data_IF_656619414001
#
_entry.id   IF_656619414001
#
_cell.length_a   1.000
_cell.length_b   1.000
_cell.length_c   1.000
_cell.angle_alpha   90.00
_cell.angle_beta   90.00
_cell.angle_gamma   90.00
#
_symmetry.space_group_name_H-M   'P 1'
#
loop_
_entity.id
_entity.type
_entity.pdbx_description
1 polymer ?
#
# COMPACT_ATOMS: atom_id res chain seq x y z
N UNK A 1 12.19 -2.02 20.68
CA UNK A 1 11.68 -1.23 21.35
C UNK A 1 10.77 -1.27 22.20
N UNK A 2 10.78 -1.77 23.92
CA UNK A 2 10.03 -1.95 24.48
C UNK A 2 8.65 -1.06 24.83
N UNK A 3 7.02 -1.05 24.02
CA UNK A 3 6.58 -0.47 24.07
C UNK A 3 5.92 0.15 25.56
N UNK A 4 5.60 1.28 26.39
CA UNK A 4 5.28 1.54 27.31
C UNK A 4 3.61 1.63 27.32
N UNK A 5 2.70 0.51 28.29
CA UNK A 5 1.55 1.18 27.61
C UNK A 5 1.05 1.75 28.69
N UNK A 6 1.46 2.59 29.33
CA UNK A 6 0.96 3.55 30.54
C UNK A 6 0.96 4.78 29.47
N UNK A 7 1.72 4.60 28.16
CA UNK A 7 2.01 6.58 27.31
C UNK A 7 1.08 5.84 25.99
N UNK A 8 1.08 4.51 25.72
CA UNK A 8 0.74 4.10 24.41
C UNK A 8 -0.25 3.03 24.57
N UNK A 9 -1.60 3.47 25.61
CA UNK A 9 -2.17 2.05 25.38
C UNK A 9 -3.22 1.81 24.79
N UNK A 10 -3.04 2.03 23.27
CA UNK A 10 -4.09 1.73 21.92
C UNK A 10 -3.10 0.71 21.26
N UNK A 11 -1.69 0.47 21.42
CA UNK A 11 -0.98 -0.19 20.70
C UNK A 11 -0.85 -1.85 20.39
N UNK A 12 -1.48 -2.68 21.04
CA UNK A 12 -1.69 -3.92 20.99
C UNK A 12 -3.16 -3.85 20.85
N UNK A 13 -4.45 -3.03 19.90
CA UNK A 13 -5.18 -2.77 20.02
C UNK A 13 -4.89 -2.55 18.27
N UNK A 14 -4.39 -1.75 17.72
CA UNK A 14 -3.74 -1.03 16.30
C UNK A 14 -2.98 -2.40 15.98
N UNK A 15 -1.78 -3.22 16.61
CA UNK A 15 -1.01 -4.19 16.23
C UNK A 15 -2.33 -5.13 15.82
N UNK A 16 -2.75 -5.15 16.07
CA UNK A 16 -3.93 -6.72 16.06
C UNK A 16 -5.11 -6.11 14.40
N UNK A 17 -5.01 -4.82 14.64
CA UNK A 17 -5.96 -4.21 13.65
C UNK A 17 -5.06 -4.19 12.26
N UNK A 18 -3.45 -3.72 12.29
CA UNK A 18 -2.46 -4.48 11.10
C UNK A 18 -2.31 -5.65 10.67
N UNK A 19 -2.36 -6.65 11.87
CA UNK A 19 -2.45 -8.12 11.44
C UNK A 19 -3.33 -8.79 11.28
N UNK A 20 -4.54 -7.77 10.98
CA UNK A 20 -5.80 -8.29 10.38
C UNK A 20 -5.68 -8.35 8.90
N UNK A 21 -5.02 -7.16 8.63
CA UNK A 21 -4.75 -6.94 6.94
C UNK A 21 -3.39 -7.65 5.75
N UNK A 22 -4.05 -8.86 5.65
CA UNK A 22 -3.15 -9.69 4.55
C UNK A 22 -2.07 -8.73 4.27
N UNK A 23 -2.20 -7.45 3.64
CA UNK A 23 -1.19 -6.90 3.04
C UNK A 23 0.02 -6.21 4.26
N UNK A 24 -0.40 -5.95 5.09
CA UNK A 24 -0.16 -5.25 6.03
C UNK A 24 0.99 -6.68 6.93
N UNK A 25 0.44 -7.64 7.02
CA UNK A 25 1.68 -8.96 7.29
C UNK A 25 2.69 -9.20 6.16
N UNK A 26 2.39 -9.10 5.06
CA UNK A 26 3.81 -9.50 3.75
C UNK A 26 4.37 -8.23 3.89
N UNK A 27 4.20 -7.15 4.32
CA UNK A 27 4.75 -6.11 4.04
C UNK A 27 5.59 -5.68 5.57
N UNK A 28 5.55 -6.78 6.42
CA UNK A 28 6.03 -7.03 8.02
C UNK A 28 5.79 -5.34 8.44
N UNK A 29 4.60 -4.65 8.53
CA UNK A 29 4.21 -3.51 9.34
C UNK A 29 3.95 -4.10 10.61
N UNK A 30 4.96 -2.88 11.54
CA UNK A 30 4.80 -3.04 13.37
C UNK A 30 4.19 -1.78 13.42
N UNK A 31 3.53 -1.98 14.61
CA UNK A 31 2.53 -0.52 15.25
C UNK A 31 3.76 -0.69 16.92
N UNK A 32 4.60 0.53 16.40
CA UNK A 32 5.23 1.01 17.64
C UNK A 32 4.52 1.51 18.82
N UNK A 33 3.90 2.49 18.28
CA UNK A 33 3.00 3.60 19.21
C UNK A 33 1.43 3.63 18.78
N UNK A 34 0.53 3.79 19.72
CA UNK A 34 -0.74 4.09 19.37
C UNK A 34 -1.11 4.52 20.83
N UNK A 35 -2.17 5.98 20.68
CA UNK A 35 -2.51 6.37 21.32
C UNK A 35 -3.94 7.25 21.26
N UNK A 36 -4.73 7.88 21.38
CA UNK A 36 -5.64 8.74 21.11
C UNK A 36 -5.14 9.80 20.44
N UNK A 37 -4.08 10.50 19.89
CA UNK A 37 -3.24 11.05 19.29
C UNK A 37 -2.78 10.75 18.43
N UNK A 38 -2.41 9.67 18.12
CA UNK A 38 -1.52 9.42 16.85
C UNK A 38 -1.04 8.00 16.98
N UNK A 39 -1.01 7.68 15.84
CA UNK A 39 0.17 6.17 15.58
C UNK A 39 0.78 6.45 14.79
N UNK A 40 2.21 5.20 15.36
CA UNK A 40 3.17 5.14 14.45
C UNK A 40 3.70 3.92 14.16
N UNK A 41 3.97 3.64 12.94
CA UNK A 41 4.29 2.66 12.26
C UNK A 41 5.30 2.06 11.56
N UNK A 42 6.56 0.75 11.71
CA UNK A 42 7.57 0.96 11.19
C UNK A 42 7.25 -0.15 9.75
N UNK A 43 7.86 0.29 8.64
CA UNK A 43 7.74 -0.41 7.56
C UNK A 43 9.40 -0.86 7.38
N UNK A 44 9.64 -2.24 7.99
CA UNK A 44 11.25 -2.91 7.29
C UNK A 44 11.48 -2.67 6.09
N UNK A 45 12.54 -2.65 5.76
CA UNK A 45 13.26 -2.48 4.44
C UNK A 45 13.08 -3.78 3.60
N UNK A 46 13.07 -4.09 2.71
CA UNK A 46 12.88 -5.20 1.83
C UNK A 46 13.26 -5.01 0.55
N UNK A 47 13.79 -5.92 -0.02
CA UNK A 47 14.39 -5.99 -1.27
C UNK A 47 13.07 -6.27 -2.37
N UNK A 48 11.86 -6.40 -2.12
CA UNK A 48 10.90 -7.18 -2.36
C UNK A 48 10.40 -5.85 -2.91
N UNK A 49 10.03 -4.87 -2.11
CA UNK A 49 9.27 -3.43 -1.95
C UNK A 49 10.36 -2.78 -2.95
N UNK A 50 11.07 -3.13 -3.94
CA UNK A 50 11.75 -1.71 -4.86
C UNK A 50 10.75 -1.57 -5.81
N UNK A 51 10.82 -0.44 -6.43
CA UNK A 51 10.03 0.47 -7.21
C UNK A 51 11.17 -0.01 -8.63
N UNK A 52 12.34 0.49 -8.42
CA UNK A 52 13.18 0.29 -9.37
C UNK A 52 14.70 -0.24 -9.03
N UNK A 53 15.26 -1.64 -9.62
CA UNK A 53 15.86 -2.40 -9.07
C UNK A 53 17.62 -1.49 -9.07
N UNK A 54 17.88 -0.60 -10.14
CA UNK A 54 19.09 -0.01 -9.67
C UNK A 54 19.21 1.19 -8.96
N UNK A 55 18.20 1.50 -8.35
CA UNK A 55 18.00 2.50 -6.89
C UNK A 55 18.45 2.15 -5.58
N UNK A 56 17.80 1.02 -5.40
CA UNK A 56 17.20 0.06 -4.19
C UNK A 56 16.10 0.57 -3.68
N UNK A 57 15.15 1.78 -4.12
CA UNK A 57 14.00 2.55 -3.54
C UNK A 57 13.00 2.14 -3.60
N UNK A 58 12.31 1.86 -2.51
CA UNK A 58 11.03 1.43 -2.36
C UNK A 58 10.14 2.02 -2.82
N UNK A 59 9.29 0.91 -3.56
CA UNK A 59 8.54 2.17 -4.78
C UNK A 59 7.15 3.11 -3.64
N UNK A 60 6.86 3.65 -4.56
CA UNK A 60 5.63 4.60 -3.48
C UNK A 60 4.80 4.61 -3.16
N UNK A 61 3.72 3.41 -4.18
CA UNK A 61 2.94 2.71 -3.42
C UNK A 61 3.14 1.78 -1.97
N UNK A 62 4.35 1.92 -1.76
CA UNK A 62 4.52 0.68 -0.46
C UNK A 62 4.11 1.84 0.36
N UNK A 63 4.84 3.54 0.22
CA UNK A 63 4.67 4.51 1.22
C UNK A 63 3.44 4.65 1.46
N UNK A 64 2.47 4.50 0.56
CA UNK A 64 1.04 5.02 0.38
C UNK A 64 0.24 4.11 1.10
N UNK A 65 1.03 2.91 1.06
CA UNK A 65 0.03 1.53 1.54
C UNK A 65 0.39 1.54 3.44
N UNK A 66 1.62 1.98 3.53
CA UNK A 66 2.23 2.75 5.17
C UNK A 66 1.70 3.55 5.44
N UNK A 67 1.08 5.00 4.58
CA UNK A 67 -0.05 6.06 5.28
C UNK A 67 -1.15 5.77 5.40
N UNK A 68 -1.62 5.01 4.51
CA UNK A 68 -3.22 4.25 4.20
C UNK A 68 -3.54 3.37 6.13
N UNK A 69 -2.60 2.74 5.95
CA UNK A 69 -2.84 1.72 7.12
C UNK A 69 -2.33 2.85 8.32
N UNK A 70 -1.46 3.60 8.75
CA UNK A 70 -1.31 4.45 9.73
C UNK A 70 -2.46 5.31 9.53
N UNK A 71 -2.97 6.41 9.01
CA UNK A 71 -4.14 6.63 8.99
C UNK A 71 -5.53 6.03 9.56
N UNK A 72 -5.56 4.54 8.67
CA UNK A 72 -6.64 3.63 9.12
C UNK A 72 -6.61 3.49 10.85
N UNK A 73 -5.40 3.03 10.94
CA UNK A 73 -4.79 3.29 12.48
C UNK A 73 -5.15 4.08 13.52
N UNK A 74 -5.25 5.23 12.85
CA UNK A 74 -5.64 6.63 13.72
C UNK A 74 -6.94 6.63 13.76
N UNK A 75 -7.33 6.37 12.97
CA UNK A 75 -9.32 6.31 12.93
C UNK A 75 -9.60 5.12 13.86
N UNK A 76 -9.30 4.25 13.89
CA UNK A 76 -9.80 3.38 15.16
C UNK A 76 -9.45 3.72 16.31
N UNK A 77 -8.62 3.85 16.51
CA UNK A 77 -8.09 4.37 18.10
C UNK A 77 -9.11 5.71 18.25
N UNK A 78 -9.23 6.44 17.30
CA UNK A 78 -9.58 7.69 17.96
C UNK A 78 -11.15 7.79 18.37
N UNK A 79 -11.74 6.40 17.43
CA UNK A 79 -12.73 6.05 17.42
C UNK A 79 -13.12 5.56 18.79
N UNK A 80 -12.66 4.09 18.72
CA UNK A 80 -12.08 3.65 20.31
C UNK A 80 -12.43 4.33 21.18
N UNK A 81 -11.51 5.49 21.46
CA UNK A 81 -10.97 6.13 22.43
C UNK A 81 -12.16 6.61 23.03
N UNK A 82 -13.25 7.35 22.01
CA UNK A 82 -14.15 8.61 22.13
C UNK A 82 -15.45 7.50 22.42
N UNK A 83 -15.60 6.70 21.84
CA UNK A 83 -16.83 6.04 21.82
C UNK A 83 -16.65 4.38 22.10
N UNK A 84 -15.77 3.85 22.66
CA UNK A 84 -15.56 2.85 23.35
C UNK A 84 -16.65 1.39 22.19
N UNK A 85 -15.86 1.58 20.59
CA UNK A 85 -16.86 1.69 19.97
C UNK A 85 -15.72 0.61 18.60
N UNK A 86 -15.62 -0.21 17.92
CA UNK A 86 -15.33 -0.69 16.55
C UNK A 86 -16.01 -0.09 15.30
N UNK A 87 -15.47 0.46 14.51
CA UNK A 87 -16.34 0.99 13.41
C UNK A 87 -15.66 0.54 12.66
N UNK A 88 -15.62 -0.35 11.08
CA UNK A 88 -15.40 -0.32 9.64
C UNK A 88 -15.17 1.28 9.35
N UNK A 89 -13.76 1.50 8.82
CA UNK A 89 -13.79 3.08 8.18
C UNK A 89 -12.41 3.06 6.89
N UNK A 90 -13.78 2.23 5.71
CA UNK A 90 -13.13 2.22 4.17
C UNK A 90 -12.06 3.82 3.92
N UNK A 91 -11.11 3.88 3.74
CA UNK A 91 -10.72 5.37 2.82
C UNK A 91 -11.58 5.78 1.76
N UNK A 92 -11.81 6.91 1.81
CA UNK A 92 -12.88 7.66 0.49
C UNK A 92 -11.41 8.43 -0.09
N UNK A 93 -10.63 9.25 0.40
CA UNK A 93 -9.18 9.98 -0.62
C UNK A 93 -7.87 9.39 0.47
N UNK A 94 -7.22 9.90 -0.19
CA UNK A 94 -6.03 9.96 0.08
C UNK A 94 -4.84 11.05 -0.95
N UNK A 95 -4.16 11.64 -0.64
CA UNK A 95 -3.22 12.76 -0.80
C UNK A 95 -1.93 12.08 -0.50
N UNK A 96 -0.94 12.39 -1.18
CA UNK A 96 0.82 11.92 -0.62
C UNK A 96 1.34 12.81 -1.57
N UNK A 97 2.32 13.58 -1.22
CA UNK A 97 2.78 14.55 -1.90
C UNK A 97 4.45 14.08 -1.52
N UNK A 98 5.28 13.71 -2.08
CA UNK A 98 6.31 12.89 -2.48
C UNK A 98 8.02 14.39 -2.11
N UNK A 99 8.65 14.21 -1.14
CA UNK A 99 9.42 15.32 -0.73
C UNK A 99 10.94 14.75 -1.35
N UNK A 100 11.36 13.61 -1.45
CA UNK A 100 11.87 12.96 -1.71
C UNK A 100 12.39 11.18 -1.34
N UNK A 101 13.04 10.76 -2.25
CA UNK A 101 13.04 8.95 -2.59
C UNK A 101 13.51 8.65 -0.86
N UNK A 102 13.35 7.59 0.01
CA UNK A 102 13.47 6.87 0.75
C UNK A 102 14.74 6.11 0.81
N UNK A 103 15.69 6.56 1.53
CA UNK A 103 16.99 5.61 1.75
C UNK A 103 16.70 4.23 1.75
N UNK A 104 17.58 3.24 0.74
CA UNK A 104 17.89 2.15 0.85
C UNK A 104 18.23 1.40 2.04
N UNK A 105 17.82 0.28 2.34
CA UNK A 105 18.25 -0.60 3.68
C UNK A 105 18.11 0.23 4.75
N UNK A 106 17.44 1.18 5.10
CA UNK A 106 16.80 1.21 6.15
C UNK A 106 15.24 1.54 6.39
N UNK A 107 14.89 1.16 7.47
CA UNK A 107 13.23 1.29 7.41
C UNK A 107 12.67 2.82 7.53
N UNK A 108 11.23 2.54 7.42
CA UNK A 108 10.53 3.76 6.77
C UNK A 108 9.16 3.79 8.13
N UNK A 109 9.11 4.81 8.88
CA UNK A 109 8.13 5.16 9.89
C UNK A 109 7.35 5.93 9.40
N UNK A 110 6.19 5.59 9.50
CA UNK A 110 4.80 6.25 9.01
C UNK A 110 3.75 6.79 10.50
N UNK A 111 4.02 7.93 10.91
CA UNK A 111 3.32 8.69 11.74
C UNK A 111 2.14 8.83 11.54
N UNK A 112 0.86 9.30 12.22
CA UNK A 112 -0.40 9.37 11.51
C UNK A 112 -1.21 10.35 12.50
N UNK A 113 -2.63 10.90 13.00
CA UNK A 113 -3.30 11.63 13.49
C UNK A 113 -4.18 11.27 13.04
N UNK A 114 -5.50 11.41 13.82
CA UNK A 114 -7.03 11.45 13.34
C UNK A 114 -7.34 12.87 14.29
N UNK A 115 -6.85 14.06 13.13
CA UNK A 115 -7.18 15.48 13.71
C UNK A 115 -8.34 15.98 13.75
N UNK A 116 -9.10 14.81 12.91
CA UNK A 116 -10.86 15.65 13.23
C UNK A 116 -11.60 14.34 13.16
N UNK A 117 -12.20 14.05 14.14
CA UNK A 117 -13.78 13.23 13.99
C UNK A 117 -15.09 13.69 13.89
N UNK A 118 -15.64 13.65 12.98
CA UNK A 118 -17.17 13.81 12.97
C UNK A 118 -17.85 13.06 12.95
N UNK A 119 -19.35 12.82 12.85
CA UNK A 119 -20.52 12.00 12.43
C UNK A 119 -20.44 10.85 11.62
N UNK A 120 -19.94 11.47 10.51
CA UNK A 120 -19.42 9.91 8.99
C UNK A 120 -18.46 10.18 8.65
N UNK A 121 -17.33 10.80 8.92
CA UNK A 121 -15.72 10.94 8.46
C UNK A 121 -14.91 11.38 9.54
N UNK A 122 -14.07 10.40 9.45
CA UNK A 122 -12.61 10.85 9.91
C UNK A 122 -11.68 11.80 9.05
N UNK A 123 -10.69 12.56 9.34
CA UNK A 123 -9.82 13.34 8.82
C UNK A 123 -8.67 13.09 9.28
N UNK A 124 -7.56 12.28 8.54
CA UNK A 124 -5.96 12.24 8.86
C UNK A 124 -4.80 12.91 8.35
N UNK A 125 -4.21 13.13 8.78
CA UNK A 125 -2.60 13.81 8.21
C UNK A 125 -1.87 12.77 8.84
N UNK A 126 -0.62 12.30 7.95
CA UNK A 126 0.49 11.55 8.14
C UNK A 126 2.04 12.15 7.66
N UNK A 127 2.75 11.61 7.75
CA UNK A 127 4.67 11.99 7.42
C UNK A 127 4.90 10.68 7.65
N UNK A 128 5.66 10.10 6.17
CA UNK A 128 6.34 9.21 6.19
C UNK A 128 8.23 9.66 6.42
N UNK A 129 8.57 8.71 7.55
CA UNK A 129 10.12 9.74 7.25
C UNK A 129 11.20 8.56 7.85
N UNK A 130 12.28 8.91 7.75
CA UNK A 130 13.65 7.83 8.64
C UNK A 130 14.16 8.36 9.74
N UNK A 131 15.07 9.30 9.34
CA UNK A 131 15.78 9.02 10.45
C UNK A 131 15.62 10.63 11.26
N UNK A 132 14.67 11.67 10.68
CA UNK A 132 13.92 12.89 11.74
C UNK A 132 12.93 12.87 10.97
N UNK A 133 11.82 12.87 11.34
CA UNK A 133 10.38 13.80 11.16
C UNK A 133 10.45 15.16 10.08
N UNK A 134 11.17 15.86 10.66
CA UNK A 134 11.63 17.29 10.04
C UNK A 134 12.67 17.09 8.70
N UNK A 135 12.61 15.75 8.37
CA UNK A 135 12.68 15.85 6.88
C UNK A 135 12.36 15.16 6.58
N UNK A 136 11.12 14.98 5.73
CA UNK A 136 10.31 13.52 5.59
C UNK A 136 10.62 12.69 3.95
N UNK A 137 9.96 11.86 3.89
CA UNK A 137 9.74 11.12 2.69
C UNK A 137 8.55 11.72 1.89
N UNK A 138 7.23 12.45 3.01
CA UNK A 138 6.33 12.22 2.26
C UNK A 138 5.09 12.77 3.72
N UNK A 139 4.05 13.77 2.94
CA UNK A 139 3.49 13.80 3.99
C UNK A 139 2.39 12.96 2.94
N UNK A 140 0.79 12.85 3.53
CA UNK A 140 0.02 12.44 3.42
C UNK A 140 -1.27 12.99 3.90
N UNK A 141 -2.71 13.30 3.27
CA UNK A 141 -3.86 13.63 4.43
C UNK A 141 -4.93 12.77 3.55
N UNK A 142 -5.67 11.94 4.30
CA UNK A 142 -6.88 11.80 3.89
C UNK A 142 -8.41 11.62 4.55
N UNK A 143 -9.28 11.22 4.09
CA UNK A 143 -10.32 10.89 4.51
C UNK A 143 -11.26 9.64 4.51
N UNK A 144 -11.59 9.24 6.07
CA UNK A 144 -12.16 7.73 6.09
C UNK A 144 -13.88 7.85 6.37
N UNK A 145 -14.50 7.03 5.72
CA UNK A 145 -15.92 6.80 5.95
C UNK A 145 -15.69 5.99 7.37
N UNK A 146 -16.83 6.88 8.15
CA UNK A 146 -17.62 5.84 9.30
C UNK A 146 -18.20 5.09 9.07
N UNK A 147 -18.55 3.56 9.05
CA UNK A 147 -19.72 3.30 9.21
C UNK A 147 -20.26 2.45 10.54
N UNK A 148 -21.68 2.19 10.67
CA UNK A 148 -21.87 2.51 11.84
C UNK A 148 -21.48 0.93 12.41
N UNK A 149 -21.35 1.09 13.53
CA UNK A 149 -20.98 -0.64 14.53
C UNK A 149 -21.36 -1.74 13.65
N UNK A 150 -22.80 -1.77 13.51
CA UNK A 150 -23.74 -2.95 13.01
C UNK A 150 -23.34 -3.70 12.01
N UNK A 151 -22.49 -3.07 11.20
CA UNK A 151 -21.74 -3.52 10.01
C UNK A 151 -20.31 -4.32 10.01
N UNK A 152 -19.81 -4.15 11.28
CA UNK A 152 -18.99 -4.96 11.69
C UNK A 152 -18.90 -6.07 12.45
N UNK A 153 -18.80 -7.28 11.57
CA UNK A 153 -19.35 -8.47 12.54
C UNK A 153 -18.66 -8.92 13.79
N UNK A 154 -18.95 -9.77 14.65
CA UNK A 154 -18.99 -9.88 15.87
C UNK A 154 -16.71 -10.82 15.59
N UNK A 155 -16.98 -11.44 14.97
CA UNK A 155 -15.78 -12.22 14.56
C UNK A 155 -14.57 -10.69 14.58
N UNK A 156 -14.96 -10.05 13.60
CA UNK A 156 -13.76 -9.10 13.39
C UNK A 156 -13.41 -8.35 14.64
N UNK A 157 -14.56 -7.99 15.38
CA UNK A 157 -14.19 -7.20 16.86
C UNK A 157 -13.68 -7.68 17.84
N UNK A 158 -13.97 -9.29 17.80
CA UNK A 158 -13.02 -10.36 18.68
C UNK A 158 -11.59 -10.23 18.44
N UNK A 159 -11.41 -10.44 17.27
CA UNK A 159 -10.21 -10.25 16.89
C UNK A 159 -9.46 -8.98 17.06
N UNK A 160 -10.16 -7.68 16.82
CA UNK A 160 -9.40 -6.50 17.07
C UNK A 160 -9.42 -6.18 19.25
N UNK A 161 -10.47 -6.92 19.84
CA UNK A 161 -10.02 -7.11 21.75
C UNK A 161 -9.29 -8.13 21.84
N UNK A 162 -8.81 -9.02 21.05
CA UNK A 162 -7.72 -9.63 21.71
C UNK A 162 -8.75 -11.34 22.43
N UNK A 163 -10.34 -11.26 22.33
CA UNK A 163 -10.86 -12.31 22.86
C UNK A 163 -10.86 -13.79 22.07
N UNK A 164 -10.50 -14.40 22.69
CA UNK A 164 -10.23 -15.86 22.41
C UNK A 164 -11.70 -16.36 21.76
N UNK A 165 -12.23 -16.80 20.51
CA UNK A 165 -13.31 -17.81 20.52
C UNK A 165 -12.96 -19.10 21.23
N UNK A 166 -14.07 -19.31 22.33
CA UNK A 166 -13.77 -20.30 22.63
C UNK A 166 -14.17 -21.40 21.46
N UNK A 167 -12.89 -22.66 20.99
CA UNK A 167 -13.32 -23.49 20.43
C UNK A 167 -14.58 -24.40 20.37
N UNK A 168 -15.56 -24.29 20.30
CA UNK A 168 -16.77 -25.31 19.94
C UNK A 168 -15.78 -26.73 19.34
N UNK A 169 -15.52 -27.64 20.08
CA UNK A 169 -15.48 -29.09 19.59
C UNK A 169 -14.13 -29.75 17.91
N UNK A 170 -13.69 -30.10 18.78
CA UNK A 170 -12.97 -30.89 17.38
C UNK A 170 -11.77 -31.63 17.85
N UNK A 171 -11.56 -32.85 18.74
CA UNK A 171 -10.87 -33.42 19.03
C UNK A 171 -10.16 -33.91 17.69
N UNK A 172 -8.96 -33.97 17.83
CA UNK A 172 -7.66 -34.16 16.92
C UNK A 172 -6.16 -34.17 17.23
N UNK A 173 -5.63 -35.07 17.95
CA UNK A 173 -4.30 -35.30 18.53
C UNK A 173 -3.84 -36.05 17.14
N UNK A 174 -2.91 -35.42 16.37
CA UNK A 174 -1.70 -36.53 16.02
C UNK A 174 -0.15 -35.65 15.76
N UNK A 175 0.39 -35.50 17.17
CA UNK A 175 1.83 -35.98 16.42
C UNK A 175 2.74 -35.19 15.64
N UNK A 176 3.79 -34.36 16.20
CA UNK A 176 4.97 -34.09 15.43
C UNK A 176 6.22 -34.36 16.06
N UNK A 177 6.68 -34.99 15.45
CA UNK A 177 8.44 -35.62 15.99
C UNK A 177 9.41 -35.77 14.81
N UNK A 178 10.14 -34.18 15.05
CA UNK A 178 11.26 -34.73 14.27
C UNK A 178 11.58 -34.68 12.97
N UNK A 179 12.19 -33.40 12.37
CA UNK A 179 13.70 -33.72 11.83
C UNK A 179 14.46 -32.51 11.04
N UNK A 180 15.21 -31.62 12.13
CA UNK A 180 15.68 -30.52 11.30
C UNK A 180 16.83 -31.31 10.43
N UNK A 181 17.10 -29.99 9.49
CA UNK A 181 18.23 -30.44 8.32
C UNK A 181 18.62 -28.84 7.43
N UNK A 182 18.86 -27.90 8.07
CA UNK A 182 19.37 -26.67 7.70
C UNK A 182 20.19 -26.48 6.49
N UNK A 183 19.99 -25.87 5.38
CA UNK A 183 20.50 -25.90 4.30
C UNK A 183 21.09 -24.38 4.30
N UNK A 184 21.99 -24.10 5.01
CA UNK A 184 22.38 -22.70 5.20
C UNK A 184 23.20 -22.80 3.64
N UNK A 185 22.65 -21.88 2.81
CA UNK A 185 22.87 -21.36 1.10
C UNK A 185 23.38 -19.74 1.40
N UNK A 186 24.47 -19.42 1.07
CA UNK A 186 25.05 -17.98 1.13
C UNK A 186 24.25 -17.43 0.26
N UNK A 187 23.45 -16.00 0.38
CA UNK A 187 23.46 -15.72 -0.78
C UNK A 187 23.92 -14.91 -1.97
N UNK A 188 23.81 -15.43 -3.10
CA UNK A 188 24.94 -15.31 -4.08
C UNK A 188 24.29 -13.81 -4.24
N UNK A 189 25.40 -12.80 -5.00
CA UNK A 189 24.88 -11.68 -4.62
C UNK A 189 24.64 -11.18 -6.10
N UNK A 190 23.35 -11.56 -6.64
CA UNK A 190 23.09 -11.65 -7.69
C UNK A 190 23.59 -9.66 -8.72
N UNK A 191 24.21 -10.22 -10.30
CA UNK A 191 24.73 -9.14 -10.66
C UNK A 191 23.71 -8.23 -10.87
N UNK A 192 24.31 -6.97 -10.64
CA UNK A 192 23.33 -5.71 -10.83
C UNK A 192 22.32 -5.30 -12.01
N UNK A 193 21.29 -5.87 -11.67
CA UNK A 193 19.96 -5.93 -13.08
C UNK A 193 20.78 -4.54 -14.05
N UNK A 194 20.83 -4.54 -15.56
CA UNK A 194 20.71 -3.42 -16.68
C UNK A 194 19.57 -3.18 -16.24
N UNK A 195 19.00 -2.54 -15.82
CA UNK A 195 17.26 -1.59 -15.94
C UNK A 195 17.53 -0.85 -17.07
N UNK A 196 18.62 -0.07 -17.68
CA UNK A 196 18.74 0.91 -19.08
C UNK A 196 18.21 -0.31 -20.26
N UNK A 197 19.09 -1.44 -19.98
CA UNK A 197 19.11 -2.16 -20.99
C UNK A 197 17.75 -2.85 -20.96
N UNK A 198 17.08 -3.33 -20.03
CA UNK A 198 15.70 -3.78 -19.99
C UNK A 198 14.76 -2.95 -20.54
N UNK A 199 14.83 -1.68 -20.01
CA UNK A 199 14.26 -0.40 -20.67
C UNK A 199 14.11 -0.23 -22.07
N UNK A 200 15.41 0.04 -22.53
CA UNK A 200 15.75 0.25 -23.89
C UNK A 200 14.84 -1.09 -24.72
N UNK A 201 14.94 -1.94 -24.70
CA UNK A 201 15.05 -3.64 -24.89
C UNK A 201 13.04 -3.59 -24.96
N UNK A 202 12.61 -3.07 -23.68
CA UNK A 202 11.35 -2.71 -24.06
C UNK A 202 10.74 -1.88 -24.38
N UNK A 203 11.35 -0.92 -24.88
CA UNK A 203 10.78 0.30 -25.88
C UNK A 203 11.21 -0.23 -27.53
N UNK A 204 12.47 -1.02 -27.67
CA UNK A 204 12.61 -1.29 -28.72
C UNK A 204 11.75 -2.76 -29.29
N UNK A 205 11.40 -3.99 -28.45
CA UNK A 205 10.68 -4.62 -28.61
C UNK A 205 9.27 -4.29 -28.34
N UNK A 206 9.12 -3.10 -27.71
CA UNK A 206 7.32 -2.46 -27.49
C UNK A 206 7.03 -3.24 -26.58
N UNK A 207 7.19 -4.22 -25.83
CA UNK A 207 6.94 -5.41 -24.74
C UNK A 207 7.19 -4.59 -23.01
N UNK A 208 6.28 -4.32 -22.74
CA UNK A 208 6.84 -3.25 -21.12
C UNK A 208 5.82 -4.75 -19.96
N UNK A 209 5.84 -5.76 -20.71
CA UNK A 209 5.33 -7.19 -19.76
C UNK A 209 6.80 -7.66 -19.00
N UNK A 210 8.46 -7.59 -19.77
CA UNK A 210 9.24 -7.96 -19.60
C UNK A 210 9.93 -6.48 -18.48
N UNK A 211 9.41 -5.44 -18.48
CA UNK A 211 9.45 -4.31 -17.57
C UNK A 211 9.32 -4.49 -16.19
N UNK A 212 7.82 -4.93 -16.10
CA UNK A 212 7.09 -5.35 -15.20
C UNK A 212 7.78 -6.25 -13.93
N UNK A 213 7.93 -7.46 -15.22
CA UNK A 213 8.93 -8.65 -14.36
C UNK A 213 10.57 -8.18 -13.89
N UNK A 214 11.00 -7.11 -13.99
CA UNK A 214 12.11 -7.04 -13.60
C UNK A 214 12.31 -6.35 -12.19
N UNK A 215 10.97 -5.35 -12.10
CA UNK A 215 10.79 -4.45 -10.89
C UNK A 215 9.72 -5.28 -9.49
N UNK A 216 10.74 -5.58 -8.47
CA UNK A 216 10.38 -6.27 -7.12
C UNK A 216 8.84 -5.97 -7.24
N UNK A 217 8.59 -4.49 -6.71
CA UNK A 217 7.39 -4.54 -6.48
C UNK A 217 5.89 -4.84 -6.98
N UNK A 218 6.29 -4.50 -8.18
CA UNK A 218 5.54 -5.09 -9.45
C UNK A 218 5.10 -6.45 -9.30
N UNK A 219 5.90 -7.88 -9.28
CA UNK A 219 5.99 -8.64 -8.41
C UNK A 219 5.20 -9.05 -7.31
N UNK A 220 5.53 -8.41 -6.23
CA UNK A 220 5.01 -8.41 -5.12
C UNK A 220 3.59 -8.10 -5.22
N UNK A 221 2.66 -7.41 -5.86
CA UNK A 221 1.27 -7.23 -6.07
C UNK A 221 1.00 -8.21 -7.28
N UNK A 222 1.78 -8.37 -8.19
CA UNK A 222 1.50 -9.48 -9.10
C UNK A 222 1.01 -8.69 -10.62
N UNK A 223 0.89 -7.44 -10.50
CA UNK A 223 0.71 -6.84 -11.66
C UNK A 223 0.80 -6.78 -12.91
N UNK A 224 0.21 -6.64 -13.74
CA UNK A 224 0.71 -7.18 -15.58
C UNK A 224 0.45 -6.19 -16.00
N UNK A 225 0.82 -6.25 -17.57
CA UNK A 225 0.60 -4.61 -18.84
C UNK A 225 0.09 -6.15 -19.37
N UNK A 226 -1.27 -5.48 -20.28
CA UNK A 226 -1.65 -5.66 -21.67
C UNK A 226 -1.82 -4.51 -22.84
N UNK A 227 -1.59 -5.08 -23.83
CA UNK A 227 -1.43 -3.91 -25.21
C UNK A 227 -2.47 -4.25 -25.60
N UNK A 228 -3.49 -3.29 -26.55
CA UNK A 228 -4.03 -3.06 -27.17
C UNK A 228 -3.74 -2.26 -28.59
N UNK A 229 -3.39 -2.86 -29.27
CA UNK A 229 -2.86 -1.86 -30.30
C UNK A 229 -1.79 -0.44 -29.81
N UNK A 230 -2.26 0.50 -29.78
CA UNK A 230 -1.36 1.31 -29.05
C UNK A 230 -1.56 1.94 -27.28
N UNK A 231 -2.64 0.86 -27.04
CA UNK A 231 -3.08 1.34 -25.39
C UNK A 231 -2.87 0.63 -24.58
N UNK A 232 -2.30 0.77 -23.94
CA UNK A 232 -2.07 -0.15 -22.42
C UNK A 232 -3.12 -0.01 -21.47
N UNK A 233 -3.27 -1.36 -21.40
CA UNK A 233 -4.28 -1.57 -19.86
C UNK A 233 -3.56 -2.11 -18.77
N UNK A 234 -3.90 -2.19 -17.65
CA UNK A 234 -2.75 -2.55 -16.39
C UNK A 234 -3.64 -3.41 -16.16
N UNK A 235 -3.13 -4.26 -15.73
CA UNK A 235 -3.94 -5.49 -14.39
C UNK A 235 -3.32 -6.25 -13.27
N UNK A 236 -4.29 -5.75 -12.14
CA UNK A 236 -3.99 -6.28 -10.68
C UNK A 236 -4.70 -7.24 -10.87
N UNK A 237 -4.19 -8.88 -11.07
CA UNK A 237 -4.91 -9.84 -10.47
C UNK A 237 -5.56 -10.07 -9.22
N UNK A 238 -6.81 -11.03 -9.23
CA UNK A 238 -7.38 -11.24 -7.53
C UNK A 238 -5.93 -12.18 -7.06
N UNK A 239 -5.66 -11.62 -6.05
CA UNK A 239 -4.76 -11.87 -5.16
C UNK A 239 -4.89 -11.66 -3.84
N UNK A 240 -4.75 -12.90 -3.06
CA UNK A 240 -5.08 -13.23 -1.72
C UNK A 240 -4.26 -11.89 -0.26
N UNK A 241 -3.26 -12.18 -1.13
CA UNK A 241 -1.80 -11.29 -0.39
C UNK A 241 -2.22 -9.76 -0.17
N UNK A 242 -3.07 -9.17 -1.34
CA UNK A 242 -3.40 -8.13 -1.55
C UNK A 242 -4.98 -7.65 -0.39
N UNK A 243 -5.06 -8.54 0.12
CA UNK A 243 -6.91 -8.05 0.75
C UNK A 243 -6.42 -7.22 1.93
N UNK A 244 -7.23 -5.94 1.97
CA UNK A 244 -6.97 -5.29 3.21
C UNK A 244 -8.21 -5.50 4.16
N UNK A 245 -9.11 -6.01 3.43
CA UNK A 245 -10.65 -6.09 4.28
C UNK A 245 -10.69 -7.19 4.34
N UNK A 246 -10.76 -8.55 5.60
CA UNK A 246 -11.01 -9.35 5.31
C UNK A 246 -12.29 -10.08 5.46
N UNK A 247 -13.20 -9.44 5.98
CA UNK A 247 -14.49 -9.37 6.09
C UNK A 247 -15.23 -9.57 4.86
N UNK A 248 -15.02 -8.10 3.93
CA UNK A 248 -15.32 -7.80 3.19
C UNK A 248 -14.64 -7.87 2.03
N UNK A 249 -14.24 -9.36 1.67
CA UNK A 249 -12.59 -9.48 0.85
C UNK A 249 -12.47 -8.49 -0.58
N UNK A 250 -11.94 -7.14 -0.13
CA UNK A 250 -11.50 -6.03 -0.75
C UNK A 250 -10.13 -5.82 -0.52
N UNK A 251 -9.34 -5.61 -1.36
CA UNK A 251 -8.32 -5.05 -1.75
C UNK A 251 -7.87 -3.88 -0.97
N UNK A 252 -7.13 -3.71 0.17
CA UNK A 252 -6.36 -3.07 0.57
C UNK A 252 -5.98 -1.60 -0.56
N UNK A 253 -6.25 -0.26 -0.10
CA UNK A 253 -6.60 0.99 -0.43
C UNK A 253 -5.39 1.42 -0.89
N UNK A 254 -4.25 1.36 -0.07
CA UNK A 254 -2.89 0.77 -0.55
C UNK A 254 -2.01 0.28 -1.84
N UNK A 255 -2.50 -0.74 -1.63
CA UNK A 255 -2.29 -1.77 -3.38
C UNK A 255 -2.63 -1.51 -4.51
N UNK A 256 -4.34 -0.69 -4.12
CA UNK A 256 -4.98 -0.19 -5.53
C UNK A 256 -4.18 1.37 -6.00
N UNK A 257 -3.79 2.41 -4.84
CA UNK A 257 -2.84 3.32 -4.99
C UNK A 257 -1.62 2.69 -5.95
N UNK A 258 -0.66 1.91 -5.26
CA UNK A 258 0.32 1.78 -5.81
C UNK A 258 0.46 0.95 -7.10
N UNK A 259 -0.83 0.09 -7.23
CA UNK A 259 -1.00 -0.33 -8.74
C UNK A 259 -1.00 0.69 -9.70
N UNK A 260 -2.34 1.85 -9.79
CA UNK A 260 -2.04 3.09 -10.40
C UNK A 260 -1.56 3.69 -10.56
N UNK A 261 0.11 4.13 -9.50
CA UNK A 261 0.82 4.80 -9.41
C UNK A 261 2.14 4.39 -10.19
N UNK A 262 2.29 2.77 -10.25
CA UNK A 262 2.76 1.96 -11.09
C UNK A 262 2.96 2.04 -12.62
N UNK A 263 1.27 2.15 -12.48
CA UNK A 263 0.53 1.94 -14.05
C UNK A 263 1.15 3.42 -14.60
N UNK A 264 1.04 4.48 -13.96
CA UNK A 264 1.25 5.76 -14.40
C UNK A 264 3.04 5.92 -14.75
N UNK A 265 3.54 5.39 -14.24
CA UNK A 265 5.14 5.19 -14.23
C UNK A 265 5.17 4.97 -15.53
N UNK A 266 5.11 3.84 -15.79
CA UNK A 266 5.30 2.47 -17.15
C UNK A 266 4.55 3.45 -18.24
N UNK A 267 3.17 3.55 -18.28
CA UNK A 267 2.73 4.85 -19.63
C UNK A 267 3.31 5.89 -19.69
N UNK A 268 3.92 6.27 -18.62
CA UNK A 268 4.72 7.86 -19.03
C UNK A 268 6.28 6.93 -19.61
N UNK A 269 6.76 6.51 -19.12
CA UNK A 269 8.07 5.65 -19.77
C UNK A 269 7.85 5.24 -21.49
N UNK A 270 6.91 4.84 -21.59
CA UNK A 270 6.22 3.99 -22.73
C UNK A 270 6.29 5.56 -23.97
N UNK A 271 4.77 6.19 -23.42
CA UNK A 271 4.74 7.31 -23.95
C UNK A 271 5.92 8.47 -24.30
N UNK A 272 6.99 7.88 -23.32
CA UNK A 272 8.33 9.38 -24.04
C UNK A 272 9.26 8.64 -24.69
N UNK A 273 9.24 7.25 -24.76
CA UNK A 273 10.18 6.21 -24.80
C UNK A 273 11.31 6.50 -24.12
N UNK A 274 11.24 6.82 -23.13
CA UNK A 274 12.41 7.11 -21.99
C UNK A 274 12.87 5.92 -21.42
N UNK A 275 14.31 5.70 -21.05
CA UNK A 275 15.18 4.45 -20.11
C UNK A 275 14.73 5.20 -18.64
N UNK A 276 14.66 6.34 -18.49
CA UNK A 276 14.55 7.35 -16.94
C UNK A 276 13.32 7.30 -16.59
N UNK A 277 13.49 6.87 -15.65
CA UNK A 277 12.56 6.27 -14.88
C UNK A 277 11.63 7.86 -14.21
N UNK A 278 10.06 8.08 -14.00
CA UNK A 278 9.64 9.68 -13.78
C UNK A 278 10.16 9.81 -12.07
N UNK A 279 9.96 10.61 -11.42
CA UNK A 279 9.63 10.69 -10.28
C UNK A 279 8.43 11.40 -10.29
N UNK A 280 7.68 10.49 -8.89
CA UNK A 280 6.31 11.25 -8.77
C UNK A 280 6.61 12.02 -7.57
N UNK A 281 5.72 13.50 -7.91
CA UNK A 281 6.06 14.86 -7.16
C UNK A 281 4.79 14.72 -6.24
N UNK A 282 3.82 14.20 -6.46
CA UNK A 282 2.12 13.69 -6.07
C UNK A 282 1.66 12.87 -6.55
N UNK A 283 0.49 12.12 -5.83
CA UNK A 283 -0.49 10.99 -5.49
C UNK A 283 -1.80 11.41 -5.09
N UNK A 284 -2.79 11.64 -5.98
CA UNK A 284 -3.85 11.31 -5.04
C UNK A 284 -4.88 10.86 -5.88
N UNK A 285 -5.49 10.41 -4.69
CA UNK A 285 -6.71 8.82 -5.33
C UNK A 285 -7.72 9.31 -4.13
N UNK A 286 -9.40 9.24 -5.55
CA UNK A 286 -10.29 8.96 -4.97
C UNK A 286 -11.08 7.72 -4.93
N UNK A 287 -11.49 6.77 -3.75
CA UNK A 287 -11.95 5.53 -3.68
C UNK A 287 -13.50 5.69 -3.97
N UNK A 288 -13.85 5.00 -4.90
CA UNK A 288 -15.52 5.11 -5.71
C UNK A 288 -16.25 4.12 -4.73
N UNK A 289 -15.98 2.88 -4.98
CA UNK A 289 -16.39 1.83 -4.63
C UNK A 289 -15.07 0.82 -3.81
N UNK A 290 -15.76 -0.16 -3.43
CA UNK A 290 -14.82 -1.59 -2.82
C UNK A 290 -14.00 -2.09 -4.10
N UNK A 291 -12.89 -2.18 -4.28
CA UNK A 291 -12.53 -2.96 -4.95
C UNK A 291 -12.08 -4.32 -4.39
N UNK A 292 -13.07 -5.46 -5.05
CA UNK A 292 -13.47 -6.89 -4.67
C UNK A 292 -12.69 -7.63 -4.74
N UNK A 293 -12.25 -8.93 -3.98
CA UNK A 293 -11.42 -9.84 -4.46
C UNK A 293 -11.81 -10.00 -5.89
N UNK A 294 -11.36 -9.41 -7.22
CA UNK A 294 -11.30 -9.78 -8.53
C UNK A 294 -10.17 -9.30 -9.03
N UNK A 295 -9.89 -9.51 -10.13
CA UNK A 295 -9.14 -8.74 -11.11
C UNK A 295 -9.54 -7.29 -11.25
N UNK A 296 -8.65 -6.43 -11.28
CA UNK A 296 -8.78 -5.00 -11.09
C UNK A 296 -7.80 -4.50 -12.30
N UNK A 297 -8.08 -3.42 -13.35
CA UNK A 297 -8.01 -3.02 -14.65
C UNK A 297 -7.34 -1.53 -14.21
N UNK A 298 -6.20 -0.69 -14.60
CA UNK A 298 -6.02 0.63 -14.91
C UNK A 298 -6.16 0.77 -16.29
N UNK A 299 -6.40 2.03 -16.83
CA UNK A 299 -5.54 3.15 -17.92
C UNK A 299 -5.61 4.39 -17.83
N UNK A 300 -4.40 4.57 -18.06
CA UNK A 300 -3.71 6.01 -17.94
C UNK A 300 -3.84 7.21 -18.98
N UNK A 301 -4.23 8.31 -18.41
CA UNK A 301 -4.48 9.01 -19.68
C UNK A 301 -3.49 9.86 -19.59
N UNK A 302 -2.44 10.69 -20.10
CA UNK A 302 -1.84 11.92 -19.77
C UNK A 302 -2.16 12.88 -20.22
N UNK A 303 -2.79 14.03 -19.44
CA UNK A 303 -3.70 15.32 -19.68
C UNK A 303 -2.59 16.92 -19.55
N UNK A 304 -1.59 16.58 -19.32
CA UNK A 304 -0.40 17.74 -20.26
C UNK A 304 0.80 17.13 -19.69
N UNK A 305 1.82 17.76 -20.60
CA UNK A 305 3.19 17.62 -21.07
C UNK A 305 3.90 18.64 -20.61
N UNK A 306 4.53 19.07 -19.99
CA UNK A 306 5.22 20.56 -19.63
C UNK A 306 6.21 19.64 -20.26
N UNK A 307 7.35 21.01 -20.28
CA UNK A 307 9.28 20.48 -20.36
C UNK A 307 9.70 19.93 -19.42
N UNK A 308 8.91 19.98 -18.39
CA UNK A 308 9.69 19.41 -16.71
C UNK A 308 8.25 18.86 -15.83
N UNK A 309 7.54 18.71 -16.32
CA UNK A 309 6.34 18.15 -15.29
C UNK A 309 5.14 17.15 -16.33
N UNK A 310 4.71 16.05 -16.00
CA UNK A 310 3.65 15.03 -16.40
C UNK A 310 2.19 14.89 -15.36
N UNK A 311 1.30 15.14 -16.04
CA UNK A 311 -0.11 15.27 -15.92
C UNK A 311 -0.41 13.93 -15.91
N UNK A 312 -0.77 12.93 -15.01
CA UNK A 312 -1.21 11.80 -15.67
C UNK A 312 -2.77 11.11 -14.73
N UNK A 313 -3.59 11.35 -15.44
CA UNK A 313 -5.17 10.56 -14.99
C UNK A 313 -4.64 8.83 -15.00
N UNK A 314 -5.49 8.40 -13.77
CA UNK A 314 -5.80 6.63 -13.83
C UNK A 314 -6.81 6.54 -13.11
N UNK A 315 -7.58 5.69 -14.32
CA UNK A 315 -8.70 5.29 -13.99
C UNK A 315 -8.43 3.79 -13.35
N UNK A 316 -9.11 3.52 -12.76
CA UNK A 316 -9.56 1.89 -12.08
C UNK A 316 -10.81 0.83 -12.09
N UNK A 317 -10.65 -0.07 -12.50
CA UNK A 317 -12.39 -0.70 -12.67
C UNK A 317 -12.02 -2.27 -12.59
N UNK A 318 -13.18 -3.08 -12.45
CA UNK A 318 -13.13 -4.12 -12.09
C UNK A 318 -13.68 -4.95 -13.62
N UNK A 319 -15.38 -4.62 -13.40
CA UNK A 319 -16.12 -5.09 -14.10
C UNK A 319 -16.63 -4.22 -15.95
N UNK A 320 -16.86 -3.21 -15.63
CA UNK A 320 -17.20 -2.44 -16.29
C UNK A 320 -16.16 -0.29 -16.37
N UNK A 321 -15.75 -0.18 -17.36
CA UNK A 321 -14.49 1.39 -17.37
C UNK A 321 -15.67 2.14 -16.82
N UNK A 322 -17.04 2.06 -16.77
CA UNK A 322 -18.29 3.21 -16.84
C UNK A 322 -18.55 2.89 -15.22
N UNK A 323 -17.95 2.02 -14.63
CA UNK A 323 -18.09 1.91 -13.01
C UNK A 323 -17.13 1.60 -12.10
N UNK A 324 -16.17 2.54 -12.25
CA UNK A 324 -14.70 2.97 -11.66
C UNK A 324 -14.86 2.56 -10.19
N UNK A 325 -13.83 1.70 -9.62
CA UNK A 325 -13.67 1.82 -8.69
C UNK A 325 -12.85 2.89 -7.66
N UNK A 326 -11.42 3.49 -8.45
CA UNK A 326 -11.13 4.35 -7.67
C UNK A 326 -10.66 5.34 -9.33
N UNK A 327 -10.67 6.55 -8.96
CA UNK A 327 -9.70 7.67 -9.81
C UNK A 327 -8.53 8.31 -9.01
N UNK A 328 -7.48 8.28 -9.98
CA UNK A 328 -6.47 8.87 -9.41
C UNK A 328 -5.84 9.95 -10.10
N UNK A 329 -4.93 11.03 -9.69
CA UNK A 329 -3.92 11.79 -10.35
C UNK A 329 -3.26 11.65 -9.97
N UNK A 330 -1.58 12.13 -11.17
CA UNK A 330 -0.36 11.93 -10.42
C UNK A 330 0.21 12.77 -11.49
N UNK A 331 1.37 13.61 -10.25
CA UNK A 331 2.36 14.57 -11.24
C UNK A 331 4.01 13.69 -10.97
N UNK A 332 4.26 13.98 -12.34
CA UNK A 332 5.63 13.68 -12.35
C UNK A 332 6.60 14.62 -12.56
N UNK A 333 7.83 14.33 -12.32
CA UNK A 333 8.96 14.90 -12.68
C UNK A 333 9.69 14.57 -13.84
N UNK A 334 9.55 15.12 -14.81
CA UNK A 334 10.40 14.37 -16.29
C UNK A 334 11.56 15.26 -16.50
N UNK A 335 12.29 14.93 -17.49
CA UNK A 335 13.77 15.62 -17.38
C UNK A 335 14.05 14.80 -19.00
#
# INVERSE_FOLDING_TARGET
>A
MKVNPEFFPLTQMAQRFVEQLAQCRRLGLAVLEASEHHVLIELPYSTELIGYPDTGVIHGGVITTLMDTACGSAVVSAIYQKYQSLEISPTLDLRVDYMKPAQPNKPVFGFAECYKLSSNIAFTRAIAYQDSIDDPIAHAVGSFMRISPEMVGDAFRQALMGETVSALGGSGEQNHSALAESVTQNPQVKAPIDVQGIVKRATELNDFGHLLEHVPYAKFIGMKVERFGDELIFKLPAKADNIGNPVLPAIHGGVIAGFMEMSAIVQLMVFMQTAKVPKVVDFSIDYLRAGLHKDSFAECRITRQGRRVANVNIDCWQTNRKQLIATARAHFLID
#
